data_IF_745123035402
#
_entry.id   IF_745123035402
#
_cell.length_a   1.000
_cell.length_b   1.000
_cell.length_c   1.000
_cell.angle_alpha   90.00
_cell.angle_beta   90.00
_cell.angle_gamma   90.00
#
_symmetry.space_group_name_H-M   'P 1'
#
loop_
_entity.id
_entity.type
_entity.pdbx_description
1 polymer ?
#
# COMPACT_ATOMS: atom_id res chain seq x y z
N UNK A 1 -3.85 9.85 24.83
CA UNK A 1 -4.74 10.87 23.30
C UNK A 1 -5.85 10.25 23.42
N UNK A 2 -6.91 10.63 23.20
CA UNK A 2 -8.50 9.96 22.86
C UNK A 2 -8.55 9.87 21.54
N UNK A 3 -8.85 8.16 21.32
CA UNK A 3 -9.08 7.94 20.33
C UNK A 3 -10.70 8.98 19.60
N UNK A 4 -10.40 9.94 18.82
CA UNK A 4 -11.01 10.56 18.23
C UNK A 4 -10.78 11.40 16.56
N UNK A 5 -11.18 10.23 15.83
CA UNK A 5 -11.04 10.68 14.64
C UNK A 5 -11.80 11.69 13.48
N UNK A 6 -11.56 12.34 12.77
CA UNK A 6 -11.95 13.70 12.00
C UNK A 6 -11.67 13.20 10.84
N UNK A 7 -12.46 14.17 9.46
CA UNK A 7 -11.71 13.73 8.36
C UNK A 7 -10.33 15.15 7.86
N UNK A 8 -10.58 15.86 8.83
CA UNK A 8 -8.70 16.84 8.40
C UNK A 8 -7.86 16.43 8.89
N UNK A 9 -8.03 14.94 9.72
CA UNK A 9 -6.81 14.36 9.82
C UNK A 9 -6.48 13.52 8.29
N UNK A 10 -7.42 12.69 8.16
CA UNK A 10 -7.11 12.07 6.47
C UNK A 10 -7.22 13.17 5.00
N UNK A 11 -7.37 14.32 5.19
CA UNK A 11 -7.48 15.19 3.99
C UNK A 11 -6.73 15.01 3.31
N UNK A 12 -5.35 15.06 3.99
CA UNK A 12 -4.15 15.09 3.15
C UNK A 12 -3.55 13.37 3.30
N UNK A 13 -4.14 12.78 3.32
CA UNK A 13 -3.81 10.97 3.30
C UNK A 13 -4.01 11.04 1.72
N UNK A 14 -5.48 11.51 2.07
CA UNK A 14 -6.73 11.13 0.77
C UNK A 14 -6.08 11.98 -0.56
N UNK A 15 -5.83 13.28 -0.53
CA UNK A 15 -4.94 14.45 -1.31
C UNK A 15 -3.42 13.52 -1.65
N UNK A 16 -2.79 13.16 -1.22
CA UNK A 16 -1.63 12.12 -1.24
C UNK A 16 -1.77 11.47 -2.24
N UNK A 17 -2.77 10.28 -2.02
CA UNK A 17 -2.63 8.83 -2.60
C UNK A 17 -3.38 9.71 -3.88
N UNK A 18 -4.34 10.23 -3.97
CA UNK A 18 -4.73 10.57 -5.73
C UNK A 18 -3.89 11.49 -6.46
N UNK A 19 -3.07 12.18 -5.70
CA UNK A 19 -1.82 13.07 -6.51
C UNK A 19 -0.64 11.87 -6.58
N UNK A 20 -0.55 10.91 -6.42
CA UNK A 20 0.76 10.08 -6.31
C UNK A 20 -0.11 8.55 -7.23
N UNK A 21 -0.88 8.27 -7.49
CA UNK A 21 -1.46 7.49 -8.66
C UNK A 21 -1.67 6.66 -8.18
N UNK A 22 -2.20 6.06 -7.01
CA UNK A 22 -3.11 4.86 -6.69
C UNK A 22 -4.33 4.58 -7.23
N UNK A 23 -4.62 3.90 -7.77
CA UNK A 23 -5.79 3.11 -8.01
C UNK A 23 -7.29 3.99 -7.57
N UNK A 24 -8.04 4.51 -7.88
CA UNK A 24 -9.38 5.33 -7.58
C UNK A 24 -9.87 4.26 -6.87
N UNK A 25 -10.41 2.95 -7.22
CA UNK A 25 -10.89 2.18 -6.18
C UNK A 25 -10.25 1.74 -5.11
N UNK A 26 -8.90 1.86 -5.10
CA UNK A 26 -7.93 1.89 -3.65
C UNK A 26 -8.56 3.38 -2.76
N UNK A 27 -8.57 4.43 -3.14
CA UNK A 27 -8.51 5.46 -2.81
C UNK A 27 -10.08 5.85 -2.34
N UNK A 28 -11.14 5.74 -3.14
CA UNK A 28 -12.69 5.26 -2.93
C UNK A 28 -12.53 4.79 -1.60
N UNK A 29 -12.17 3.20 -1.77
CA UNK A 29 -12.08 1.99 -0.91
C UNK A 29 -11.73 2.78 0.65
N UNK A 30 -10.54 3.48 0.96
CA UNK A 30 -10.02 4.26 1.79
C UNK A 30 -11.07 4.87 2.32
N UNK A 31 -11.70 5.85 1.47
CA UNK A 31 -12.36 7.04 2.06
C UNK A 31 -14.12 6.36 2.29
N UNK A 32 -14.39 5.38 2.28
CA UNK A 32 -15.58 4.46 2.57
C UNK A 32 -15.21 4.24 3.93
N UNK A 33 -13.76 3.86 4.34
CA UNK A 33 -13.76 2.97 5.86
C UNK A 33 -13.27 4.28 6.45
N UNK A 34 -13.02 5.60 6.26
CA UNK A 34 -12.25 6.56 6.82
C UNK A 34 -13.80 7.03 7.62
N UNK A 35 -14.84 7.49 6.79
CA UNK A 35 -16.27 7.56 7.12
C UNK A 35 -16.93 6.77 7.92
N UNK A 36 -16.86 5.65 8.00
CA UNK A 36 -17.58 4.48 8.60
C UNK A 36 -16.58 4.83 10.29
N UNK A 37 -15.40 5.10 9.87
CA UNK A 37 -15.07 5.06 11.24
C UNK A 37 -15.23 6.21 12.01
N UNK A 38 -15.45 7.62 11.45
CA UNK A 38 -15.76 8.37 11.82
C UNK A 38 -17.44 8.73 12.41
N UNK A 39 -17.90 7.55 11.61
CA UNK A 39 -19.40 7.80 12.44
C UNK A 39 -19.78 7.00 13.42
N UNK A 40 -18.77 6.18 13.38
CA UNK A 40 -19.19 4.66 14.29
C UNK A 40 -18.86 4.65 15.85
N UNK A 41 -17.66 5.64 15.87
CA UNK A 41 -16.10 5.69 16.92
C UNK A 41 -17.08 5.83 18.22
N UNK A 42 -18.19 6.62 17.91
CA UNK A 42 -18.63 7.13 19.47
C UNK A 42 -19.71 6.07 19.56
N UNK A 43 -20.21 5.40 18.36
CA UNK A 43 -21.74 4.49 18.77
C UNK A 43 -20.76 3.20 19.22
N UNK A 44 -19.98 2.76 18.55
CA UNK A 44 -19.41 1.32 18.88
C UNK A 44 -18.11 1.63 19.95
N UNK A 45 -18.02 2.60 20.80
CA UNK A 45 -16.65 2.97 21.79
C UNK A 45 -15.37 2.46 21.25
N UNK A 46 -14.88 2.92 19.93
CA UNK A 46 -13.74 2.55 19.55
C UNK A 46 -12.61 3.30 19.76
N UNK A 47 -11.97 2.40 20.70
CA UNK A 47 -10.57 3.39 21.19
C UNK A 47 -9.29 2.86 20.73
N UNK A 48 -9.31 2.05 19.69
CA UNK A 48 -8.18 1.99 18.45
C UNK A 48 -8.39 1.43 16.82
N UNK A 49 -7.58 1.62 16.17
CA UNK A 49 -7.52 1.23 14.69
C UNK A 49 -8.05 -0.15 14.74
N UNK A 50 -7.38 -1.55 15.73
CA UNK A 50 -7.67 -2.59 15.87
C UNK A 50 -9.26 -2.65 15.74
N UNK A 51 -9.72 -2.19 16.86
CA UNK A 51 -11.10 -2.26 17.44
C UNK A 51 -12.19 -1.92 15.93
N UNK A 52 -11.87 -0.81 15.40
CA UNK A 52 -12.22 -0.87 14.31
C UNK A 52 -12.39 -1.75 13.52
N UNK A 53 -11.07 -2.42 12.88
CA UNK A 53 -11.00 -3.50 12.50
C UNK A 53 -11.91 -5.14 12.94
N UNK A 54 -11.78 -5.17 13.70
CA UNK A 54 -12.41 -6.20 14.68
C UNK A 54 -14.01 -5.96 14.35
N UNK A 55 -14.44 -5.03 14.52
CA UNK A 55 -15.86 -4.65 14.23
C UNK A 55 -16.09 -4.64 12.83
N UNK A 56 -15.17 -4.65 11.86
CA UNK A 56 -15.57 -4.65 10.17
C UNK A 56 -15.27 -6.31 10.01
N UNK A 57 -14.12 -6.54 10.13
CA UNK A 57 -14.20 -8.26 10.11
C UNK A 57 -15.34 -9.25 10.70
N UNK A 58 -15.84 -8.79 12.01
CA UNK A 58 -16.76 -9.41 12.19
C UNK A 58 -18.07 -9.71 11.77
N UNK A 59 -18.79 -8.49 11.36
CA UNK A 59 -19.44 -8.16 10.67
C UNK A 59 -19.40 -8.80 9.11
N UNK A 60 -18.00 -9.20 8.45
CA UNK A 60 -17.94 -9.76 6.76
C UNK A 60 -17.41 -11.08 7.21
N UNK A 61 -18.17 -11.69 6.06
CA UNK A 61 -17.99 -13.39 5.20
C UNK A 61 -16.83 -13.46 4.82
N UNK A 62 -16.36 -12.50 3.77
CA UNK A 62 -15.59 -12.53 3.08
C UNK A 62 -14.40 -12.53 3.36
N UNK A 63 -13.30 -13.42 3.17
CA UNK A 63 -12.39 -13.28 3.72
C UNK A 63 -11.45 -12.39 3.21
N UNK A 64 -11.47 -12.30 1.84
CA UNK A 64 -10.56 -11.37 0.98
C UNK A 64 -11.48 -9.58 1.62
N UNK A 65 -12.02 -9.57 1.79
CA UNK A 65 -12.63 -8.82 2.36
C UNK A 65 -12.12 -8.06 3.73
N UNK A 66 -12.08 -9.24 4.47
CA UNK A 66 -11.71 -9.03 6.15
C UNK A 66 -9.66 -9.00 5.90
N UNK A 67 -9.47 -9.23 5.01
CA UNK A 67 -8.03 -8.78 4.62
C UNK A 67 -7.63 -7.17 4.10
N UNK A 68 -8.49 -6.95 3.23
CA UNK A 68 -8.56 -5.61 2.80
C UNK A 68 -9.13 -4.54 4.11
N UNK A 69 -9.24 -5.24 5.00
CA UNK A 69 -9.64 -4.12 6.39
C UNK A 69 -8.74 -4.43 6.62
N UNK A 70 -7.80 -5.17 7.02
CA UNK A 70 -6.72 -5.22 7.82
C UNK A 70 -5.71 -4.23 7.07
N UNK A 71 -5.95 -4.59 5.87
CA UNK A 71 -4.87 -3.45 5.05
C UNK A 71 -5.14 -2.03 5.28
N UNK A 72 -6.13 -1.89 5.37
CA UNK A 72 -7.02 -0.62 5.45
C UNK A 72 -6.39 0.17 6.47
N UNK A 73 -7.35 -0.61 7.76
CA UNK A 73 -6.95 0.21 8.96
C UNK A 73 -5.49 0.07 9.71
N UNK A 74 -4.24 -1.01 9.05
CA UNK A 74 -3.33 -0.62 9.48
C UNK A 74 -2.45 0.34 8.95
N UNK A 75 -3.24 0.98 7.31
CA UNK A 75 -2.65 1.77 6.84
C UNK A 75 -3.38 3.35 7.45
N UNK A 76 -4.20 3.32 7.96
CA UNK A 76 -4.81 4.97 8.72
C UNK A 76 -4.11 4.58 10.14
N UNK A 77 -3.54 3.46 10.88
CA UNK A 77 -2.97 3.68 11.76
C UNK A 77 -1.46 4.16 11.87
N UNK A 78 -1.13 3.72 10.92
CA UNK A 78 0.60 4.02 10.52
C UNK A 78 0.47 5.82 9.93
N UNK A 79 -0.34 5.85 8.96
CA UNK A 79 -0.83 7.52 8.93
C UNK A 79 -0.66 8.06 10.31
N UNK A 80 -1.89 7.69 10.59
CA UNK A 80 -1.91 8.89 11.43
C UNK A 80 -0.73 8.77 13.57
N UNK A 81 0.08 7.64 13.53
CA UNK A 81 0.91 7.63 14.35
C UNK A 81 2.09 7.43 14.08
N UNK A 82 2.64 7.69 12.84
CA UNK A 82 3.78 7.41 11.97
C UNK A 82 4.45 8.86 10.85
N UNK A 83 3.14 9.38 10.40
CA UNK A 83 3.37 10.02 9.13
C UNK A 83 3.33 9.29 8.26
N UNK A 84 3.20 7.84 8.27
CA UNK A 84 3.22 6.91 6.84
C UNK A 84 2.54 6.83 6.03
N UNK A 85 2.77 7.23 4.90
CA UNK A 85 1.84 7.11 3.63
C UNK A 85 1.95 5.45 3.49
N UNK A 86 0.88 4.81 2.81
CA UNK A 86 1.09 3.82 2.35
C UNK A 86 2.31 3.16 1.24
N UNK A 87 3.51 2.46 1.09
CA UNK A 87 4.10 2.45 0.54
C UNK A 87 3.40 2.40 -0.98
N UNK A 88 3.98 3.18 -2.01
CA UNK A 88 3.62 2.80 -3.61
C UNK A 88 3.31 1.26 -3.97
N UNK A 89 4.35 0.46 -3.40
CA UNK A 89 4.56 -1.04 -3.68
C UNK A 89 3.09 -1.56 -3.81
N UNK A 90 2.23 -1.45 -4.63
CA UNK A 90 1.18 -2.36 -5.28
C UNK A 90 1.89 -3.51 -4.86
N UNK A 91 1.21 -4.56 -3.82
CA UNK A 91 1.08 -6.43 -3.76
C UNK A 91 0.93 -7.05 -5.34
N UNK A 92 0.48 -6.04 -6.18
CA UNK A 92 0.48 -7.09 -7.67
C UNK A 92 1.40 -6.08 -8.35
N UNK A 93 2.56 -5.40 -8.22
CA UNK A 93 3.66 -5.23 -8.49
C UNK A 93 4.62 -6.13 -7.90
N UNK A 94 4.82 -6.71 -6.74
CA UNK A 94 5.49 -7.81 -6.81
C UNK A 94 5.80 -8.44 -7.78
N UNK A 95 6.65 -8.75 -8.70
CA UNK A 95 6.62 -10.00 -9.57
C UNK A 95 6.72 -11.24 -8.71
N UNK A 96 5.36 -12.02 -9.30
CA UNK A 96 5.10 -13.20 -8.77
C UNK A 96 5.90 -14.21 -7.99
N UNK A 97 5.97 -14.30 -6.74
CA UNK A 97 7.39 -15.13 -6.25
C UNK A 97 7.76 -16.57 -7.32
N UNK A 98 8.80 -16.24 -8.26
CA UNK A 98 9.18 -17.17 -8.78
C UNK A 98 9.34 -16.80 -10.42
N UNK A 99 8.63 -15.23 -10.85
CA UNK A 99 8.84 -14.42 -12.37
C UNK A 99 10.32 -13.97 -12.61
N UNK A 100 11.23 -13.94 -11.28
CA UNK A 100 12.48 -14.34 -11.81
C UNK A 100 13.47 -15.17 -12.57
N UNK A 101 12.65 -16.52 -12.57
CA UNK A 101 13.21 -17.16 -13.40
C UNK A 101 12.25 -17.63 -14.79
N UNK A 102 11.44 -16.68 -15.14
CA UNK A 102 10.32 -16.62 -16.30
C UNK A 102 11.39 -15.07 -17.03
N UNK A 103 12.30 -14.48 -16.68
CA UNK A 103 13.45 -13.68 -17.07
C UNK A 103 14.00 -14.70 -18.82
N UNK A 104 14.10 -13.83 -19.52
CA UNK A 104 14.91 -13.84 -20.66
C UNK A 104 16.55 -14.13 -19.66
N UNK A 105 17.85 -14.83 -19.89
CA UNK A 105 18.83 -15.08 -19.59
C UNK A 105 19.79 -13.39 -19.60
N UNK A 106 19.17 -12.79 -20.40
CA UNK A 106 20.08 -11.19 -20.39
C UNK A 106 19.41 -9.94 -19.59
N UNK A 107 18.01 -10.21 -19.11
CA UNK A 107 17.76 -9.77 -17.92
C UNK A 107 17.32 -10.10 -16.84
N UNK A 108 18.29 -11.09 -16.62
CA UNK A 108 18.49 -11.72 -15.02
C UNK A 108 19.64 -11.32 -14.77
N UNK A 109 20.56 -11.25 -16.39
CA UNK A 109 21.91 -11.34 -16.14
C UNK A 109 22.09 -9.42 -15.01
N UNK A 110 21.06 -8.37 -16.01
CA UNK A 110 21.15 -7.08 -15.74
C UNK A 110 20.63 -6.99 -13.89
N UNK A 111 19.46 -7.95 -13.66
CA UNK A 111 19.11 -7.78 -12.78
C UNK A 111 20.09 -7.85 -11.75
N UNK A 112 20.99 -9.13 -11.95
CA UNK A 112 21.56 -9.70 -10.73
C UNK A 112 22.62 -8.90 -10.45
N UNK A 113 23.48 -7.92 -11.94
CA UNK A 113 24.31 -7.32 -11.80
C UNK A 113 23.66 -6.00 -10.58
N UNK A 114 22.88 -5.33 -11.02
CA UNK A 114 21.96 -4.53 -9.89
C UNK A 114 21.68 -4.87 -8.63
N UNK A 115 21.74 -6.21 -8.42
CA UNK A 115 21.24 -6.65 -6.88
C UNK A 115 23.07 -6.90 -6.30
N UNK A 116 23.93 -6.95 -6.67
CA UNK A 116 25.33 -7.07 -6.46
C UNK A 116 25.84 -5.66 -5.97
N UNK A 117 25.36 -5.06 -6.93
CA UNK A 117 25.85 -3.53 -6.95
C UNK A 117 25.08 -3.02 -5.85
N UNK A 118 23.82 -3.11 -5.42
CA UNK A 118 23.26 -2.48 -4.41
C UNK A 118 23.29 -3.08 -2.85
N UNK A 119 23.84 -4.73 -2.83
CA UNK A 119 24.24 -4.97 -1.58
C UNK A 119 25.13 -4.12 -1.23
N UNK A 120 26.27 -3.92 -1.77
CA UNK A 120 27.23 -2.76 -1.31
C UNK A 120 26.94 -1.42 -0.66
N UNK A 121 26.21 -1.02 -0.82
CA UNK A 121 25.46 0.26 -0.07
C UNK A 121 24.49 0.07 0.78
N UNK A 122 24.69 0.65 1.87
CA UNK A 122 23.93 0.95 3.41
C UNK A 122 22.81 1.21 3.31
N UNK A 123 21.66 0.97 2.14
CA UNK A 123 20.51 2.23 2.52
C UNK A 123 19.92 1.76 0.60
N UNK A 124 19.11 0.48 0.63
CA UNK A 124 18.58 -0.32 -0.72
C UNK A 124 17.37 -0.44 -1.03
N UNK A 125 16.75 1.04 -0.13
CA UNK A 125 15.39 1.43 -0.61
C UNK A 125 15.35 1.86 -1.93
N UNK A 126 16.29 1.95 -3.22
CA UNK A 126 15.87 2.46 -4.27
C UNK A 126 15.68 1.83 -5.75
N UNK A 127 16.21 0.84 -5.43
CA UNK A 127 16.27 -0.30 -6.49
C UNK A 127 15.23 -0.48 -7.37
N UNK A 128 14.28 -0.93 -6.50
CA UNK A 128 12.99 -1.18 -7.28
C UNK A 128 12.38 0.12 -8.29
N UNK A 129 12.50 1.05 -8.16
CA UNK A 129 12.13 2.49 -8.63
C UNK A 129 12.98 2.45 -9.71
N UNK A 130 14.57 2.04 -10.13
CA UNK A 130 14.99 2.23 -11.19
C UNK A 130 15.00 1.40 -12.33
N UNK A 131 14.74 -0.15 -11.92
CA UNK A 131 14.20 -1.21 -12.44
C UNK A 131 13.08 -0.80 -13.50
N UNK A 132 12.13 -0.71 -12.74
CA UNK A 132 10.84 -0.27 -13.37
C UNK A 132 10.70 0.29 -14.54
N UNK A 133 11.32 1.68 -13.99
CA UNK A 133 11.66 2.52 -15.47
C UNK A 133 12.17 2.55 -16.53
N UNK A 134 12.84 1.83 -16.42
CA UNK A 134 13.83 1.19 -17.84
C UNK A 134 13.39 -0.09 -18.10
N UNK A 135 12.35 -0.91 -17.70
CA UNK A 135 11.64 -2.02 -18.17
C UNK A 135 10.27 -1.00 -19.32
N UNK A 136 10.12 -0.28 -18.69
CA UNK A 136 9.11 0.12 -18.72
C UNK A 136 9.23 1.01 -20.50
N UNK A 137 10.12 1.79 -20.75
CA UNK A 137 10.75 2.17 -21.92
C UNK A 137 11.02 1.47 -23.04
N UNK A 138 11.59 -0.15 -23.07
CA UNK A 138 11.85 -1.03 -24.08
C UNK A 138 11.00 -1.64 -24.29
N UNK A 139 10.01 -2.70 -23.42
CA UNK A 139 8.61 -3.15 -23.93
C UNK A 139 8.02 -2.13 -24.93
N UNK A 140 7.62 -0.60 -24.61
CA UNK A 140 6.83 0.17 -25.65
C UNK A 140 7.34 -0.20 -27.45
N UNK A 141 8.45 -0.02 -26.93
CA UNK A 141 9.37 0.39 -28.82
C UNK A 141 9.74 -1.08 -29.41
N UNK A 142 9.28 -2.09 -29.02
CA UNK A 142 9.07 -3.03 -29.38
C UNK A 142 7.97 -3.91 -30.59
N UNK A 143 7.09 -3.30 -30.92
CA UNK A 143 6.36 -3.43 -31.91
C UNK A 143 6.56 -3.26 -32.97
#
# INVERSE_FOLDING_TARGET
>A
MKFNKTNDIYADLIQKLKTSGYSKSYVERLGTEINWLIRNQSREDIQSYGDACRIRISRTKSREMQTTYRRVYKTLENFDLYGKYPSGVYAGTSARRGSYWQLNPVFREVVDIYKDTGEKRPNSQNIGIFTFEFFKTEFINSR
#
